data_IF_944845706371
#
_entry.id   IF_944845706371
#
_cell.length_a   1.000
_cell.length_b   1.000
_cell.length_c   1.000
_cell.angle_alpha   90.00
_cell.angle_beta   90.00
_cell.angle_gamma   90.00
#
_symmetry.space_group_name_H-M   'P 1'
#
loop_
_entity.id
_entity.type
_entity.pdbx_description
1 polymer ?
#
# COMPACT_ATOMS: atom_id res chain seq x y z
N UNK A 1 24.67 -20.62 -4.71
CA UNK A 1 24.46 -20.26 -3.60
C UNK A 1 24.58 -18.38 -3.63
N UNK A 2 23.58 -17.20 -3.45
CA UNK A 2 23.92 -15.93 -3.56
C UNK A 2 23.97 -15.81 -1.74
N UNK A 3 25.19 -15.37 -1.39
CA UNK A 3 25.47 -14.80 0.04
C UNK A 3 24.26 -13.70 0.44
N UNK A 4 24.22 -13.89 1.64
CA UNK A 4 23.21 -13.45 2.26
C UNK A 4 23.20 -11.62 2.64
N UNK A 5 24.71 -11.40 2.16
CA UNK A 5 24.48 -10.04 1.87
C UNK A 5 25.03 -8.92 0.13
N UNK A 6 24.72 -9.88 -0.67
CA UNK A 6 24.27 -9.77 -2.22
C UNK A 6 22.73 -9.15 -2.30
N UNK A 7 22.09 -10.40 -1.57
CA UNK A 7 20.74 -10.10 -1.76
C UNK A 7 20.38 -9.22 -0.49
N UNK A 8 20.59 -8.23 0.65
CA UNK A 8 20.88 -7.20 1.47
C UNK A 8 21.28 -5.78 0.16
N UNK A 9 21.66 -6.07 -0.68
CA UNK A 9 22.11 -4.62 -1.60
C UNK A 9 21.07 -4.73 -2.49
N UNK A 10 20.28 -5.72 -3.39
CA UNK A 10 19.82 -6.17 -4.49
C UNK A 10 18.52 -5.44 -3.96
N UNK A 11 17.57 -6.01 -2.69
CA UNK A 11 16.73 -5.02 -2.06
C UNK A 11 16.81 -3.38 -2.08
N UNK A 12 18.08 -2.94 -1.72
CA UNK A 12 18.26 -1.79 -1.97
C UNK A 12 17.95 -1.02 -3.41
N UNK A 13 17.81 -2.01 -4.60
CA UNK A 13 17.93 -1.12 -5.75
C UNK A 13 16.76 -2.15 -6.93
N UNK A 14 15.83 -2.52 -6.52
CA UNK A 14 14.73 -2.96 -7.50
C UNK A 14 13.75 -4.19 -6.64
N UNK A 15 13.05 -4.53 -7.40
CA UNK A 15 11.62 -5.67 -7.73
C UNK A 15 12.59 -6.84 -7.81
N UNK A 16 12.24 -7.53 -6.88
CA UNK A 16 12.30 -8.99 -6.62
C UNK A 16 11.54 -9.88 -6.71
N UNK A 17 11.86 -11.21 -8.01
CA UNK A 17 10.61 -12.27 -8.12
C UNK A 17 11.50 -13.41 -7.71
N UNK A 18 10.68 -14.15 -6.50
CA UNK A 18 11.46 -15.49 -5.94
C UNK A 18 9.98 -16.47 -6.27
N UNK A 19 10.12 -17.51 -6.61
CA UNK A 19 9.12 -18.32 -6.73
C UNK A 19 7.48 -18.10 -7.22
N UNK A 20 7.30 -17.34 -7.65
CA UNK A 20 6.11 -16.24 -8.06
C UNK A 20 5.46 -15.36 -7.15
N UNK A 21 6.26 -15.23 -6.42
CA UNK A 21 6.14 -13.94 -5.20
C UNK A 21 7.08 -12.81 -5.78
N UNK A 22 6.59 -11.54 -5.48
CA UNK A 22 7.26 -10.52 -5.86
C UNK A 22 7.82 -9.49 -4.60
N UNK A 23 8.78 -9.00 -4.15
CA UNK A 23 9.67 -8.35 -3.08
C UNK A 23 9.47 -6.71 -3.74
N UNK A 24 9.00 -5.81 -3.25
CA UNK A 24 9.24 -5.16 -3.30
C UNK A 24 8.42 -3.78 -1.54
N UNK A 25 9.47 -2.26 -2.13
CA UNK A 25 9.21 -1.49 -1.03
C UNK A 25 7.75 -1.11 -0.85
N UNK A 26 6.99 -1.65 -1.93
CA UNK A 26 5.33 -0.35 -2.12
C UNK A 26 4.64 -1.28 -3.13
N UNK A 27 2.93 -1.70 -3.02
CA UNK A 27 2.53 -1.93 -4.05
C UNK A 27 2.19 -0.67 -5.44
N UNK A 28 2.64 -0.58 -6.33
CA UNK A 28 1.97 0.32 -7.71
C UNK A 28 1.29 -0.27 -8.21
N UNK A 29 0.10 0.77 -8.36
CA UNK A 29 -0.68 0.55 -9.53
C UNK A 29 -1.27 1.58 -10.36
N UNK A 30 -1.01 1.31 -11.93
CA UNK A 30 -1.19 2.03 -13.12
C UNK A 30 -2.99 2.25 -12.83
N UNK A 31 -3.14 3.28 -13.37
CA UNK A 31 -4.49 3.81 -13.61
C UNK A 31 -4.73 5.03 -14.76
N UNK A 32 -5.74 4.57 -15.50
CA UNK A 32 -6.28 4.34 -16.77
C UNK A 32 -6.83 5.77 -16.41
N UNK A 33 -6.20 6.77 -17.30
CA UNK A 33 -6.79 8.17 -17.73
C UNK A 33 -8.83 8.76 -17.89
N UNK A 34 -9.12 9.18 -17.28
CA UNK A 34 -10.32 9.67 -17.52
C UNK A 34 -11.50 8.47 -16.84
N UNK A 35 -11.13 7.60 -15.41
CA UNK A 35 -11.37 6.50 -14.99
C UNK A 35 -11.85 6.73 -13.74
N UNK A 36 -12.81 6.48 -13.41
CA UNK A 36 -13.41 6.12 -11.38
C UNK A 36 -12.70 5.15 -10.98
N UNK A 37 -12.22 4.83 -9.86
CA UNK A 37 -12.11 3.64 -9.38
C UNK A 37 -12.07 3.40 -7.92
N UNK A 38 -12.18 2.11 -7.17
CA UNK A 38 -12.29 1.98 -6.12
C UNK A 38 -10.86 1.27 -5.24
N UNK A 39 -10.36 1.65 -3.98
CA UNK A 39 -9.23 0.80 -3.49
C UNK A 39 -9.88 0.59 -2.70
N UNK A 40 -10.43 -0.50 -2.27
CA UNK A 40 -10.49 -1.73 -1.02
C UNK A 40 -9.30 -2.40 -0.46
N UNK A 41 -9.04 -2.02 0.63
CA UNK A 41 -7.61 -2.18 1.42
C UNK A 41 -8.36 -2.43 2.80
N UNK A 42 -7.47 -3.49 3.38
CA UNK A 42 -7.61 -3.94 4.87
C UNK A 42 -6.16 -4.38 5.44
N UNK A 43 -5.63 -4.26 6.07
CA UNK A 43 -4.20 -4.81 6.57
C UNK A 43 -4.55 -5.24 8.54
N UNK A 44 -4.06 -6.27 8.83
CA UNK A 44 -3.65 -6.62 10.36
C UNK A 44 -2.01 -6.70 10.74
N UNK A 45 -1.85 -6.44 12.20
CA UNK A 45 -0.86 -5.77 12.50
C UNK A 45 -0.64 -7.05 13.46
N UNK A 46 0.89 -7.73 13.68
CA UNK A 46 0.76 -8.86 14.29
C UNK A 46 1.07 -8.02 15.99
N UNK A 47 0.37 -9.15 17.27
CA UNK A 47 0.95 -8.42 18.74
C UNK A 47 1.82 -8.52 18.56
N UNK A 48 2.92 -7.57 19.10
CA UNK A 48 4.25 -7.26 19.79
C UNK A 48 4.77 -6.12 18.77
N UNK A 49 3.87 -5.81 17.25
CA UNK A 49 4.62 -4.98 16.39
C UNK A 49 4.19 -3.52 16.67
N UNK A 50 5.47 -2.93 16.19
CA UNK A 50 5.42 -0.94 16.66
C UNK A 50 4.26 -0.79 16.08
N UNK A 51 3.73 0.31 16.16
CA UNK A 51 2.62 1.20 15.67
C UNK A 51 3.03 1.58 14.44
N UNK A 52 1.94 0.93 13.17
CA UNK A 52 2.17 0.66 11.88
C UNK A 52 0.73 1.30 10.96
N UNK A 53 1.49 2.03 10.33
CA UNK A 53 0.31 2.57 9.05
C UNK A 53 0.35 2.41 7.97
N UNK A 54 -0.71 1.82 6.92
CA UNK A 54 -0.57 1.98 5.41
C UNK A 54 -0.75 3.09 4.86
N UNK A 55 0.27 3.48 4.24
CA UNK A 55 0.02 5.01 3.19
C UNK A 55 -0.69 4.75 1.95
N UNK A 56 -1.57 5.25 1.43
CA UNK A 56 -1.81 5.81 0.06
C UNK A 56 -1.57 7.13 -0.56
N UNK A 57 -0.66 7.01 -1.47
CA UNK A 57 -0.59 8.08 -2.39
C UNK A 57 -1.70 7.64 -3.72
N UNK A 58 -1.82 8.99 -4.44
CA UNK A 58 -1.99 9.04 -5.49
C UNK A 58 -1.29 10.32 -6.53
N UNK A 59 -1.04 9.83 -7.43
CA UNK A 59 0.02 10.73 -8.37
C UNK A 59 -0.99 10.70 -10.18
N UNK A 60 -0.90 12.23 -10.16
CA UNK A 60 -1.61 12.50 -11.76
C UNK A 60 -3.36 11.80 -11.21
N UNK A 61 -3.99 11.73 -9.86
CA UNK A 61 -5.00 10.90 -10.05
C UNK A 61 -5.05 11.60 -8.39
N UNK A 62 -6.58 11.68 -7.96
CA UNK A 62 -6.81 12.29 -6.50
C UNK A 62 -7.92 10.80 -5.80
N UNK A 63 -7.62 10.63 -4.68
CA UNK A 63 -8.11 10.53 -3.61
C UNK A 63 -9.38 11.04 -3.10
N UNK A 64 -10.73 10.60 -3.02
CA UNK A 64 -11.87 11.43 -2.93
C UNK A 64 -12.25 10.93 -1.58
N UNK A 65 -12.83 11.49 -0.74
CA UNK A 65 -13.00 11.42 0.62
C UNK A 65 -14.82 11.52 0.15
N UNK A 66 -15.62 10.96 1.53
CA UNK A 66 -16.94 11.12 1.73
C UNK A 66 -17.85 12.21 1.09
N UNK A 67 -17.05 13.41 1.16
CA UNK A 67 -17.33 14.55 1.05
C UNK A 67 -17.30 15.14 -0.03
N UNK A 68 -16.25 14.80 -0.94
CA UNK A 68 -16.41 14.53 -1.90
C UNK A 68 -15.01 15.75 -2.23
N UNK A 69 -13.98 15.65 -1.22
CA UNK A 69 -12.60 16.82 -1.42
C UNK A 69 -11.86 15.65 -1.76
N UNK A 70 -10.33 16.44 -2.36
CA UNK A 70 -9.51 15.60 -3.23
C UNK A 70 -8.82 15.75 -2.51
N UNK A 71 -8.08 14.30 -2.22
CA UNK A 71 -6.51 13.93 -1.52
C UNK A 71 -5.41 13.90 -2.49
N UNK A 72 -3.99 13.60 -2.59
CA UNK A 72 -3.31 13.23 -2.86
C UNK A 72 -2.63 12.43 -1.73
N UNK A 73 -3.05 12.34 -0.65
CA UNK A 73 -2.93 10.83 0.28
C UNK A 73 -3.36 10.93 1.21
N UNK A 74 -3.63 9.66 1.84
CA UNK A 74 -4.16 9.01 3.12
C UNK A 74 -3.86 8.39 3.50
N UNK A 75 -3.40 8.19 4.94
CA UNK A 75 -2.87 7.09 6.11
C UNK A 75 -3.90 6.09 6.88
N UNK A 76 -4.13 4.79 6.84
CA UNK A 76 -4.75 4.11 7.77
C UNK A 76 -3.81 3.96 8.88
N UNK A 77 -4.53 3.26 10.18
CA UNK A 77 -3.24 3.85 11.27
C UNK A 77 -3.94 2.57 12.21
N UNK A 78 -3.03 1.45 12.21
CA UNK A 78 -3.71 0.25 13.20
C UNK A 78 -4.00 0.65 14.58
N UNK A 79 -5.69 -0.31 14.78
CA UNK A 79 -5.92 0.38 15.67
C UNK A 79 -7.17 1.65 16.09
N UNK A 80 -7.17 1.83 14.52
CA UNK A 80 -8.00 3.21 13.99
C UNK A 80 -8.88 2.55 13.75
N UNK A 81 -8.20 2.97 11.88
CA UNK A 81 -8.75 2.32 10.66
C UNK A 81 -7.77 1.28 9.76
N UNK A 82 -8.00 0.15 10.24
CA UNK A 82 -7.60 -0.82 9.47
C UNK A 82 -7.74 -1.53 8.13
N UNK A 83 -9.12 -0.87 7.55
CA UNK A 83 -9.55 -0.86 6.59
C UNK A 83 -10.59 0.20 6.03
N UNK A 84 -10.31 0.40 4.78
CA UNK A 84 -10.96 1.60 3.92
C UNK A 84 -11.16 0.94 2.47
N UNK A 85 -12.23 1.88 2.53
CA UNK A 85 -12.76 1.90 0.85
C UNK A 85 -12.66 2.94 0.11
N UNK A 86 -11.75 3.12 -0.69
CA UNK A 86 -10.85 4.66 -1.12
C UNK A 86 -11.78 5.20 -2.41
N UNK A 87 -12.62 5.68 -2.96
CA UNK A 87 -12.95 6.45 -3.93
C UNK A 87 -11.69 6.80 -4.79
N UNK A 88 -11.08 6.77 -6.31
CA UNK A 88 -10.06 7.44 -6.89
C UNK A 88 -10.54 7.64 -7.83
N UNK A 89 -10.10 8.77 -8.18
CA UNK A 89 -10.09 9.57 -9.89
C UNK A 89 -9.24 9.74 -10.45
N UNK A 90 -8.76 9.70 -11.66
CA UNK A 90 -7.84 10.01 -12.71
C UNK A 90 -8.58 10.98 -13.32
N UNK A 91 -7.85 12.06 -14.18
CA UNK A 91 -7.75 12.88 -14.99
C UNK A 91 -7.60 12.80 -16.15
N UNK A 92 -7.22 13.62 -16.88
CA UNK A 92 -6.59 13.14 -18.52
C UNK A 92 -5.39 12.54 -18.76
N UNK A 93 -5.11 12.05 -17.58
CA UNK A 93 -3.12 11.52 -17.56
C UNK A 93 -3.44 10.38 -17.32
N UNK A 94 -2.87 9.04 -17.53
CA UNK A 94 -2.63 8.22 -16.42
C UNK A 94 -2.26 8.28 -15.08
N UNK A 95 -2.92 7.76 -14.13
CA UNK A 95 -2.42 8.01 -12.87
C UNK A 95 -1.63 6.93 -12.38
N UNK A 96 -0.79 6.94 -11.35
CA UNK A 96 -0.13 5.81 -10.35
C UNK A 96 -1.06 6.19 -8.89
N UNK A 97 -1.09 4.61 -8.40
CA UNK A 97 -1.65 4.56 -6.65
C UNK A 97 0.16 3.86 -6.58
N UNK A 98 0.17 4.64 -5.12
CA UNK A 98 1.36 3.95 -4.44
C UNK A 98 0.95 3.91 -3.17
N UNK A 99 0.89 2.37 -2.67
CA UNK A 99 0.52 1.80 -0.85
C UNK A 99 1.67 1.38 -0.51
N UNK A 100 1.91 1.76 0.39
CA UNK A 100 3.04 0.80 1.37
C UNK A 100 3.10 1.44 2.91
N UNK A 101 3.47 0.23 3.59
CA UNK A 101 3.76 0.59 4.87
C UNK A 101 4.63 1.56 5.52
N UNK A 102 4.25 1.85 6.56
CA UNK A 102 4.90 2.99 7.26
C UNK A 102 4.95 2.73 8.92
N UNK A 103 6.09 2.44 9.62
CA UNK A 103 6.20 2.55 11.02
C UNK A 103 6.21 4.17 11.87
N UNK A 104 5.63 3.60 13.62
CA UNK A 104 6.27 4.81 13.75
C UNK A 104 7.31 4.80 14.46
N UNK A 105 8.18 5.72 14.03
CA UNK A 105 9.58 5.48 14.62
C UNK A 105 10.31 6.73 15.85
N UNK A 106 9.39 7.44 16.25
CA UNK A 106 9.33 8.22 17.54
C UNK A 106 7.80 8.55 18.07
N UNK A 107 7.38 7.69 19.13
CA UNK A 107 6.14 8.19 19.81
C UNK A 107 6.63 8.93 21.22
N UNK A 108 7.01 10.39 20.63
CA UNK A 108 6.70 11.52 22.24
C UNK A 108 5.60 11.67 22.97
N UNK A 109 5.83 11.57 24.37
CA UNK A 109 3.95 12.61 24.82
C UNK A 109 3.52 13.24 24.83
N UNK A 110 4.44 14.24 23.83
CA UNK A 110 4.22 16.04 23.94
C UNK A 110 4.20 15.83 22.29
N UNK A 111 4.58 14.65 21.34
CA UNK A 111 4.74 15.41 19.72
C UNK A 111 3.58 14.47 19.15
N UNK A 112 3.06 14.78 18.06
CA UNK A 112 2.42 14.01 16.82
C UNK A 112 3.07 12.57 16.60
N UNK A 113 2.83 11.57 16.31
CA UNK A 113 3.30 10.52 16.05
C UNK A 113 4.54 10.79 14.29
N UNK A 114 5.36 10.47 14.95
CA UNK A 114 6.06 10.29 13.24
C UNK A 114 6.08 9.07 12.84
N UNK A 115 5.83 9.01 11.56
CA UNK A 115 5.84 8.05 10.83
C UNK A 115 6.93 7.98 9.90
N UNK A 116 7.81 7.17 9.87
CA UNK A 116 9.03 6.63 8.65
C UNK A 116 8.54 5.64 7.70
N UNK A 117 8.92 6.22 6.65
CA UNK A 117 8.83 5.54 5.55
C UNK A 117 9.87 5.00 4.63
N UNK A 118 10.45 3.90 4.02
CA UNK A 118 11.38 3.48 3.27
C UNK A 118 13.31 3.94 3.89
N UNK A 119 13.09 3.70 5.22
CA UNK A 119 14.32 3.24 5.39
C UNK A 119 14.93 1.64 4.54
N UNK A 120 16.20 1.99 3.53
CA UNK A 120 15.80 0.28 2.38
C UNK A 120 16.25 -1.25 3.34
N UNK A 121 15.36 -1.12 4.30
CA UNK A 121 15.20 -2.51 5.16
C UNK A 121 14.00 -2.64 5.24
N UNK A 122 13.14 -2.04 4.42
CA UNK A 122 11.52 -2.21 4.63
C UNK A 122 11.17 -2.95 3.45
N UNK A 123 10.23 -4.34 3.52
CA UNK A 123 9.96 -5.21 2.08
C UNK A 123 8.48 -5.56 2.56
N UNK A 124 7.61 -5.08 0.89
CA UNK A 124 6.42 -5.49 1.00
C UNK A 124 6.51 -7.14 -0.12
N UNK A 125 6.05 -8.57 0.83
CA UNK A 125 5.84 -9.65 -0.39
C UNK A 125 4.16 -9.80 -0.61
N UNK A 126 4.87 -9.67 -1.87
CA UNK A 126 3.16 -9.65 -2.99
C UNK A 126 3.20 -10.89 -3.58
N UNK A 127 1.56 -11.34 -3.59
CA UNK A 127 1.15 -12.36 -4.07
C UNK A 127 -0.21 -11.78 -4.40
N UNK A 128 0.20 -12.14 -5.99
CA UNK A 128 -1.09 -11.57 -7.05
C UNK A 128 -2.53 -12.76 -7.12
N UNK A 129 -3.26 -12.38 -6.71
CA UNK A 129 -4.87 -13.65 -6.59
C UNK A 129 -5.85 -12.87 -7.32
N UNK A 130 -6.11 -12.92 -9.38
CA UNK A 130 -7.35 -12.56 -9.33
C UNK A 130 -6.84 -11.23 -9.49
N UNK A 131 -7.61 -10.39 -9.09
CA UNK A 131 -8.09 -8.91 -9.37
C UNK A 131 -7.31 -8.33 -7.56
N UNK A 132 -6.99 -9.19 -7.02
CA UNK A 132 -6.46 -8.89 -5.27
C UNK A 132 -5.04 -9.08 -5.12
N UNK A 133 -4.40 -8.16 -4.77
CA UNK A 133 -3.12 -8.04 -3.95
C UNK A 133 -3.11 -8.67 -2.90
N UNK A 134 -2.50 -9.82 -1.97
CA UNK A 134 -1.99 -9.99 -0.53
C UNK A 134 -0.82 -9.42 -0.65
N UNK A 135 -0.32 -8.81 0.70
CA UNK A 135 0.62 -8.41 0.67
C UNK A 135 1.17 -8.64 2.22
N UNK A 136 2.32 -8.82 2.52
CA UNK A 136 2.95 -9.09 3.78
C UNK A 136 4.03 -8.13 4.03
N UNK A 137 4.29 -7.34 4.93
CA UNK A 137 5.65 -6.95 5.50
C UNK A 137 6.06 -6.60 6.77
N UNK A 138 7.40 -6.42 6.37
CA UNK A 138 8.26 -6.46 7.73
C UNK A 138 8.09 -4.80 8.36
N UNK A 139 8.00 -4.66 9.86
CA UNK A 139 7.94 -3.78 10.58
C UNK A 139 9.11 -3.36 11.68
N UNK A 140 9.63 -4.65 12.08
CA UNK A 140 10.77 -4.79 13.43
C UNK A 140 11.86 -4.87 12.71
N UNK A 141 12.96 -4.75 13.78
CA UNK A 141 14.37 -4.48 14.08
C UNK A 141 15.04 -5.21 12.41
N UNK A 142 16.23 -4.44 11.92
CA UNK A 142 16.76 -5.18 10.80
C UNK A 142 17.28 -6.55 10.84
N UNK A 143 16.78 -7.22 11.96
CA UNK A 143 17.25 -8.84 11.74
C UNK A 143 16.42 -9.78 11.23
N UNK A 144 15.24 -9.09 11.97
CA UNK A 144 14.15 -10.28 11.26
C UNK A 144 13.89 -9.86 9.95
N UNK A 145 13.98 -9.28 8.64
CA UNK A 145 13.71 -8.65 7.73
C UNK A 145 13.26 -9.24 6.64
N UNK A 146 13.07 -10.93 6.71
CA UNK A 146 12.45 -11.41 6.11
C UNK A 146 11.39 -12.39 6.17
N UNK A 147 10.93 -12.19 7.68
CA UNK A 147 9.73 -12.97 7.59
C UNK A 147 8.35 -12.76 7.18
N UNK A 148 8.25 -11.50 6.87
CA UNK A 148 6.98 -10.75 6.38
C UNK A 148 5.68 -10.93 6.93
N UNK A 149 5.85 -11.04 8.52
CA UNK A 149 4.86 -11.55 9.35
C UNK A 149 4.30 -10.41 10.16
N UNK A 150 5.23 -8.92 10.41
CA UNK A 150 4.42 -8.39 11.20
C UNK A 150 3.17 -7.50 10.76
N UNK A 151 2.73 -7.32 9.24
CA UNK A 151 1.71 -7.00 8.80
C UNK A 151 1.56 -7.80 7.67
N UNK A 152 -0.06 -8.03 7.67
CA UNK A 152 -0.40 -8.70 6.54
C UNK A 152 -1.72 -7.96 6.57
N UNK A 153 -1.77 -7.97 4.67
CA UNK A 153 -3.56 -7.57 4.03
C UNK A 153 -3.29 -7.68 3.06
N UNK A 154 -4.81 -7.21 2.42
CA UNK A 154 -5.07 -7.20 1.14
C UNK A 154 -5.05 -6.42 0.45
N UNK A 155 -5.28 -5.77 -0.58
CA UNK A 155 -6.27 -4.96 -1.74
C UNK A 155 -6.14 -5.07 -3.01
N UNK A 156 -7.55 -4.64 -2.77
CA UNK A 156 -8.17 -4.41 -4.86
C UNK A 156 -8.27 -3.42 -5.10
N UNK A 157 -7.97 -3.21 -6.72
CA UNK A 157 -8.45 -1.88 -6.99
C UNK A 157 -9.28 -2.50 -7.94
N UNK A 158 -11.08 -1.73 -8.24
CA UNK A 158 -11.89 -1.99 -8.90
C UNK A 158 -11.80 -0.75 -10.06
N UNK A 159 -12.36 -1.06 -11.34
CA UNK A 159 -12.96 0.29 -11.93
C UNK A 159 -14.64 0.44 -11.36
N UNK A 160 -14.88 1.76 -11.29
CA UNK A 160 -16.17 2.30 -11.33
C UNK A 160 -16.77 2.55 -12.84
N UNK A 161 -17.53 0.77 -13.29
CA UNK A 161 -18.24 1.45 -14.83
C UNK A 161 -19.55 2.37 -13.99
N UNK A 162 -20.10 3.47 -15.20
CA UNK A 162 -21.05 4.15 -14.33
C UNK A 162 -22.68 3.16 -15.26
N UNK A 163 -23.41 3.27 -14.27
CA UNK A 163 -24.88 2.32 -14.74
C UNK A 163 -25.09 3.01 -15.70
N UNK A 164 -25.19 2.18 -17.22
CA UNK A 164 -25.72 2.73 -18.18
C UNK A 164 -26.71 2.48 -18.38
N UNK A 165 -28.02 3.82 -18.17
CA UNK A 165 -29.61 3.71 -18.12
C UNK A 165 -29.79 3.35 -19.58
N UNK A 166 -30.01 2.32 -20.06
CA UNK A 166 -30.93 2.48 -21.45
C UNK A 166 -32.13 3.01 -21.00
N UNK A 167 -32.32 4.12 -21.86
CA UNK A 167 -33.75 4.35 -21.79
C UNK A 167 -34.04 3.82 -23.16
N UNK A 168 -35.23 2.88 -23.12
CA UNK A 168 -36.04 2.16 -24.62
C UNK A 168 -36.27 3.08 -25.05
N UNK A 169 -36.53 3.37 -26.59
CA UNK A 169 -37.03 4.56 -27.12
C UNK A 169 -38.65 4.03 -27.36
#
# INVERSE_FOLDING_TARGET
>A
MANFSAMRTELRQGTLHINGLTIESRVRLELAPYTDYVLDLQFQVREGTAQTAMRVNAYDANLVTPDGEELESTRLIDGITNSARIPIRTGKKAGLLSVFNEFCHSDYAHAAPAYEHMTGDSGMLLEEEGSTIHFRCNNRDPRDQFAFEDVTGTLTLSKITPEVFYTPN
#
